data_IF_597599420373
#
_entry.id   IF_597599420373
#
_cell.length_a   1.000
_cell.length_b   1.000
_cell.length_c   1.000
_cell.angle_alpha   90.00
_cell.angle_beta   90.00
_cell.angle_gamma   90.00
#
_symmetry.space_group_name_H-M   'P 1'
#
loop_
_entity.id
_entity.type
_entity.pdbx_description
1 polymer ?
#
# COMPACT_ATOMS: atom_id res chain seq x y z
N UNK A 1 -8.94 -7.01 43.90
CA UNK A 1 -10.16 -8.76 43.52
C UNK A 1 -9.77 -9.59 44.36
N UNK A 2 -10.49 -10.30 44.96
CA UNK A 2 -10.52 -11.12 46.42
C UNK A 2 -10.70 -12.08 45.02
N UNK A 3 -9.99 -13.20 45.18
CA UNK A 3 -9.84 -14.94 44.01
C UNK A 3 -10.87 -15.39 44.78
N UNK A 4 -11.89 -15.95 43.81
CA UNK A 4 -13.10 -16.82 43.61
C UNK A 4 -12.71 -17.79 43.78
N UNK A 5 -12.68 -19.08 44.46
CA UNK A 5 -12.32 -20.05 44.55
C UNK A 5 -12.75 -21.41 43.21
N UNK A 6 -12.05 -21.48 42.20
CA UNK A 6 -12.40 -22.44 40.94
C UNK A 6 -12.29 -24.24 40.82
N UNK A 7 -11.82 -24.00 42.49
CA UNK A 7 -12.51 -25.89 43.01
C UNK A 7 -13.97 -26.32 42.50
N UNK A 8 -14.71 -25.52 43.02
CA UNK A 8 -16.13 -26.30 42.86
C UNK A 8 -16.54 -26.25 41.20
N UNK A 9 -15.67 -25.42 40.57
CA UNK A 9 -16.35 -25.08 38.80
C UNK A 9 -15.70 -26.55 38.07
N UNK A 10 -14.51 -26.93 38.86
CA UNK A 10 -13.64 -27.80 37.98
C UNK A 10 -14.35 -29.00 36.65
N UNK A 11 -15.22 -29.30 37.15
CA UNK A 11 -16.56 -30.17 36.17
C UNK A 11 -16.92 -29.72 35.00
N UNK A 12 -17.03 -28.00 35.02
CA UNK A 12 -17.78 -27.16 34.39
C UNK A 12 -16.56 -26.98 33.63
N UNK A 13 -15.66 -26.48 33.83
CA UNK A 13 -14.28 -25.64 33.35
C UNK A 13 -13.66 -27.11 32.42
N UNK A 14 -13.71 -28.47 32.80
CA UNK A 14 -13.46 -29.40 32.01
C UNK A 14 -14.52 -29.76 30.83
N UNK A 15 -15.76 -29.93 30.73
CA UNK A 15 -16.52 -29.45 29.87
C UNK A 15 -16.44 -28.68 28.63
N UNK A 16 -16.51 -27.44 29.53
CA UNK A 16 -16.12 -26.49 28.64
C UNK A 16 -14.77 -26.67 28.00
N UNK A 17 -13.89 -26.48 28.01
CA UNK A 17 -12.50 -27.22 27.43
C UNK A 17 -12.77 -28.31 26.79
N UNK A 18 -13.36 -29.19 27.05
CA UNK A 18 -14.03 -30.69 25.95
C UNK A 18 -14.69 -29.76 24.45
N UNK A 19 -15.15 -29.19 24.98
CA UNK A 19 -16.43 -28.04 23.54
C UNK A 19 -15.87 -26.96 23.13
N UNK A 20 -14.19 -26.63 23.09
CA UNK A 20 -13.52 -25.74 22.99
C UNK A 20 -13.67 -24.40 23.05
N UNK A 21 -14.10 -24.00 24.63
CA UNK A 21 -14.37 -22.75 24.68
C UNK A 21 -12.85 -21.81 25.28
N UNK A 22 -12.84 -21.04 24.62
CA UNK A 22 -11.95 -20.29 25.38
C UNK A 22 -11.58 -20.10 26.44
N UNK A 23 -10.56 -19.65 26.97
CA UNK A 23 -10.05 -19.24 28.29
C UNK A 23 -10.74 -18.02 28.92
N UNK A 24 -10.61 -17.14 27.87
CA UNK A 24 -11.05 -15.94 28.12
C UNK A 24 -12.93 -15.70 27.71
N UNK A 25 -13.27 -16.47 27.60
CA UNK A 25 -14.99 -16.87 27.49
C UNK A 25 -15.17 -17.86 29.22
N UNK A 26 -14.23 -18.69 29.47
CA UNK A 26 -14.57 -19.13 30.44
C UNK A 26 -14.03 -18.26 31.87
N UNK A 27 -13.43 -17.38 31.91
CA UNK A 27 -12.86 -16.24 32.69
C UNK A 27 -14.21 -14.90 33.04
N UNK A 28 -14.78 -14.97 31.85
CA UNK A 28 -15.56 -13.81 31.59
C UNK A 28 -17.00 -14.91 32.61
N UNK A 29 -17.58 -15.94 32.24
CA UNK A 29 -18.69 -16.90 32.98
C UNK A 29 -18.37 -17.39 34.15
N UNK A 30 -17.25 -16.96 34.71
CA UNK A 30 -17.12 -17.38 36.24
C UNK A 30 -16.67 -15.87 36.96
N UNK A 31 -16.60 -14.92 36.25
CA UNK A 31 -16.03 -13.75 36.82
C UNK A 31 -14.85 -13.79 37.47
N UNK A 32 -13.79 -14.36 36.85
CA UNK A 32 -12.71 -14.22 36.89
C UNK A 32 -11.04 -14.13 35.89
N UNK A 33 -10.24 -13.68 36.20
CA UNK A 33 -9.38 -13.36 35.26
C UNK A 33 -8.94 -14.72 34.97
N UNK A 34 -8.38 -14.18 33.39
CA UNK A 34 -7.81 -15.00 32.67
C UNK A 34 -6.96 -15.86 32.93
N UNK A 35 -5.75 -14.80 33.58
CA UNK A 35 -4.68 -15.96 34.50
C UNK A 35 -5.02 -16.79 35.51
N UNK A 36 -6.33 -16.53 36.19
CA UNK A 36 -6.34 -17.32 36.55
C UNK A 36 -7.12 -18.91 36.30
N UNK A 37 -7.65 -18.88 35.05
CA UNK A 37 -8.03 -20.08 34.24
C UNK A 37 -6.71 -20.68 34.00
N UNK A 38 -6.03 -19.88 33.04
CA UNK A 38 -4.91 -20.32 32.57
C UNK A 38 -3.93 -21.31 33.42
N UNK A 39 -3.62 -20.47 35.04
CA UNK A 39 -3.33 -21.20 36.26
C UNK A 39 -3.82 -21.94 36.43
N UNK A 40 -5.46 -22.24 36.97
CA UNK A 40 -5.85 -23.56 37.10
C UNK A 40 -6.10 -24.61 36.28
N UNK A 41 -6.33 -24.17 34.60
CA UNK A 41 -5.59 -25.68 33.67
C UNK A 41 -4.48 -26.57 34.34
N UNK A 42 -3.21 -25.53 34.30
CA UNK A 42 -1.84 -25.64 34.27
C UNK A 42 -2.24 -26.82 36.07
N UNK A 43 -2.57 -26.67 36.64
CA UNK A 43 -2.62 -27.06 38.14
C UNK A 43 -3.46 -28.69 37.65
N UNK A 44 -4.64 -28.53 36.82
CA UNK A 44 -5.36 -29.65 36.68
C UNK A 44 -5.21 -30.55 35.55
N UNK A 45 -4.26 -30.33 34.43
CA UNK A 45 -3.67 -31.01 33.84
C UNK A 45 -4.84 -30.82 32.34
N UNK A 46 -5.41 -30.09 32.60
CA UNK A 46 -6.57 -29.48 31.38
C UNK A 46 -6.11 -28.21 30.13
N UNK A 47 -4.74 -28.42 30.28
CA UNK A 47 -3.92 -27.68 28.98
C UNK A 47 -4.63 -28.69 27.95
N UNK A 48 -4.95 -27.79 26.52
CA UNK A 48 -5.37 -28.54 25.55
C UNK A 48 -4.03 -29.01 24.88
N UNK A 49 -4.22 -30.05 24.08
CA UNK A 49 -3.48 -30.88 22.88
C UNK A 49 -2.14 -29.82 22.11
N UNK A 50 -3.30 -28.97 21.86
CA UNK A 50 -3.03 -27.70 21.05
C UNK A 50 -1.99 -26.42 21.27
N UNK A 51 -2.87 -26.33 22.82
CA UNK A 51 -1.72 -25.48 23.40
C UNK A 51 -0.34 -26.22 24.34
N UNK A 52 -0.19 -27.59 24.19
CA UNK A 52 1.18 -28.43 24.25
C UNK A 52 1.90 -27.89 23.54
N UNK A 53 1.09 -28.55 22.24
CA UNK A 53 2.35 -28.42 20.99
C UNK A 53 3.12 -26.89 20.67
N UNK A 54 1.63 -25.58 20.73
CA UNK A 54 2.59 -24.22 20.40
C UNK A 54 4.08 -24.10 21.68
N UNK A 55 3.91 -25.05 22.47
CA UNK A 55 4.70 -24.85 23.96
C UNK A 55 6.09 -25.68 23.25
N UNK A 56 5.47 -26.61 22.73
CA UNK A 56 6.90 -27.88 22.30
C UNK A 56 7.54 -27.51 20.94
N UNK A 57 6.59 -26.22 20.15
CA UNK A 57 7.45 -25.76 18.65
C UNK A 57 8.73 -24.86 18.73
N UNK A 58 9.15 -24.57 20.41
CA UNK A 58 10.20 -23.83 20.13
C UNK A 58 11.98 -24.16 20.57
N UNK A 59 11.61 -25.44 20.60
CA UNK A 59 13.45 -26.40 20.21
C UNK A 59 13.66 -27.05 18.93
N UNK A 60 13.08 -26.48 17.80
CA UNK A 60 13.51 -27.52 16.65
C UNK A 60 13.60 -25.86 15.54
N UNK A 61 13.88 -24.89 15.86
CA UNK A 61 14.43 -23.90 14.79
C UNK A 61 15.92 -23.82 14.65
N UNK A 62 16.89 -24.72 14.80
CA UNK A 62 17.90 -24.51 15.04
C UNK A 62 18.45 -24.64 13.47
N UNK A 63 17.74 -24.85 12.31
CA UNK A 63 18.02 -24.38 11.00
C UNK A 63 17.27 -23.51 10.40
N UNK A 64 16.21 -22.34 11.07
CA UNK A 64 16.08 -21.33 10.69
C UNK A 64 16.68 -20.24 9.99
N UNK A 65 16.45 -20.62 8.16
CA UNK A 65 16.93 -19.85 7.07
C UNK A 65 16.30 -18.38 7.41
N UNK A 66 17.16 -17.82 7.74
CA UNK A 66 16.80 -16.12 8.13
C UNK A 66 16.61 -15.66 6.51
N UNK A 67 14.98 -15.85 6.53
CA UNK A 67 14.74 -14.88 4.86
C UNK A 67 14.52 -13.67 4.92
N UNK A 68 15.07 -13.14 6.06
CA UNK A 68 15.65 -11.79 5.20
C UNK A 68 17.19 -11.25 5.04
N UNK A 69 17.94 -12.37 5.08
CA UNK A 69 19.21 -12.35 4.65
C UNK A 69 19.16 -12.66 3.20
N UNK A 70 18.36 -13.38 2.39
CA UNK A 70 18.01 -13.91 1.62
C UNK A 70 17.37 -12.88 0.67
N UNK A 71 16.05 -12.43 1.50
CA UNK A 71 15.77 -11.18 0.31
C UNK A 71 16.72 -9.98 0.74
N UNK A 72 17.38 -9.43 1.46
CA UNK A 72 18.62 -9.07 1.39
C UNK A 72 19.42 -8.74 0.29
N UNK A 73 19.94 -10.25 0.24
CA UNK A 73 20.62 -10.68 -0.92
C UNK A 73 20.17 -10.14 -2.50
N UNK A 74 19.30 -10.30 -2.26
CA UNK A 74 18.27 -10.77 -4.04
C UNK A 74 18.19 -9.20 -4.32
N UNK A 75 18.04 -8.01 -3.12
CA UNK A 75 17.83 -7.08 -3.48
C UNK A 75 18.99 -6.29 -3.79
N UNK A 76 20.33 -6.55 -3.11
CA UNK A 76 21.55 -6.12 -3.28
C UNK A 76 22.27 -6.72 -4.77
N UNK A 77 21.81 -7.97 -5.43
CA UNK A 77 21.78 -8.54 -6.67
C UNK A 77 21.30 -7.81 -7.63
N UNK A 78 20.25 -7.46 -7.40
CA UNK A 78 19.51 -6.58 -8.52
C UNK A 78 19.73 -5.57 -8.21
N UNK A 79 20.39 -4.39 -7.81
CA UNK A 79 20.62 -2.78 -7.35
C UNK A 79 22.02 -3.06 -8.18
N UNK A 80 22.71 -3.81 -7.57
CA UNK A 80 24.07 -4.02 -8.49
C UNK A 80 24.55 -4.26 -9.94
N UNK A 81 23.18 -5.04 -10.54
CA UNK A 81 22.62 -5.18 -11.95
C UNK A 81 22.23 -4.13 -12.54
N UNK A 82 21.59 -3.33 -11.55
CA UNK A 82 20.56 -2.04 -12.27
C UNK A 82 21.36 -0.83 -12.71
N UNK A 83 22.56 -0.90 -11.35
CA UNK A 83 23.92 -0.25 -11.69
C UNK A 83 24.49 -0.51 -13.12
N UNK A 84 25.06 -1.60 -13.29
CA UNK A 84 26.10 -1.86 -14.23
C UNK A 84 25.25 -1.56 -15.08
N UNK A 85 24.10 -2.14 -15.76
CA UNK A 85 23.11 -1.68 -16.77
C UNK A 85 22.80 0.02 -17.13
N UNK A 86 22.91 0.62 -15.93
CA UNK A 86 22.88 1.89 -16.46
C UNK A 86 24.37 2.85 -16.20
N UNK A 87 25.25 2.29 -15.94
CA UNK A 87 26.86 2.19 -16.81
C UNK A 87 27.19 1.63 -18.41
N UNK A 88 26.49 0.80 -18.34
CA UNK A 88 26.67 0.48 -20.39
C UNK A 88 25.97 1.57 -20.70
N UNK A 89 24.85 1.44 -20.16
CA UNK A 89 23.96 2.68 -20.70
C UNK A 89 24.25 4.11 -21.11
N UNK A 90 25.37 4.49 -19.95
CA UNK A 90 25.85 5.87 -20.75
C UNK A 90 27.62 5.51 -21.65
N UNK A 91 27.90 4.44 -21.25
CA UNK A 91 29.03 4.30 -21.97
C UNK A 91 28.56 4.19 -23.24
N UNK A 92 27.49 4.10 -23.82
CA UNK A 92 26.88 3.89 -25.19
C UNK A 92 26.22 5.45 -25.53
N UNK A 93 25.54 5.64 -25.02
CA UNK A 93 25.15 7.07 -24.98
C UNK A 93 26.54 7.74 -25.15
N UNK A 94 27.62 7.90 -24.37
CA UNK A 94 28.78 8.56 -24.60
C UNK A 94 29.46 8.26 -26.09
N UNK A 95 29.92 6.49 -26.40
CA UNK A 95 30.36 6.60 -27.73
C UNK A 95 29.63 7.07 -28.87
N UNK A 96 27.89 7.08 -28.67
CA UNK A 96 26.83 7.42 -29.81
C UNK A 96 27.21 8.89 -29.90
N UNK A 97 27.20 9.84 -28.88
CA UNK A 97 28.02 11.35 -29.01
C UNK A 97 28.91 11.40 -29.70
N UNK A 98 30.20 10.71 -29.47
CA UNK A 98 31.42 10.95 -30.03
C UNK A 98 31.34 10.37 -31.49
N UNK A 99 30.65 9.45 -32.13
CA UNK A 99 30.55 9.29 -33.47
C UNK A 99 29.52 9.66 -33.52
N UNK A 100 28.45 10.47 -33.57
CA UNK A 100 27.73 11.70 -33.73
C UNK A 100 28.30 13.33 -34.45
N UNK A 101 29.22 13.20 -33.23
CA UNK A 101 30.77 14.96 -33.28
C UNK A 101 31.07 14.28 -34.43
N UNK A 102 32.01 12.87 -34.58
CA UNK A 102 32.98 13.08 -36.03
C UNK A 102 32.16 12.63 -37.20
N UNK A 103 31.11 12.36 -37.01
CA UNK A 103 30.16 12.45 -38.40
C UNK A 103 29.52 13.84 -38.64
N UNK A 104 29.49 14.71 -37.67
CA UNK A 104 29.09 16.26 -37.89
C UNK A 104 30.56 16.91 -38.32
N UNK A 105 32.01 16.77 -37.91
CA UNK A 105 33.03 17.05 -38.10
C UNK A 105 33.43 16.86 -39.46
N UNK A 106 33.00 15.49 -40.11
CA UNK A 106 33.22 14.92 -41.04
C UNK A 106 32.44 15.84 -42.23
N UNK A 107 30.90 15.65 -41.85
CA UNK A 107 30.03 16.34 -42.89
C UNK A 107 30.59 18.08 -43.33
N UNK A 108 31.08 18.39 -41.80
CA UNK A 108 31.80 20.18 -41.86
C UNK A 108 32.64 20.15 -42.77
N UNK A 109 33.50 18.97 -43.03
CA UNK A 109 34.84 19.08 -43.82
C UNK A 109 34.52 18.91 -45.20
N UNK A 110 33.87 18.10 -45.99
CA UNK A 110 33.16 17.89 -46.85
C UNK A 110 32.30 19.20 -47.55
N UNK A 111 31.52 19.89 -46.63
CA UNK A 111 31.45 21.27 -46.69
C UNK A 111 32.18 22.32 -47.26
N UNK A 112 33.14 22.75 -46.30
CA UNK A 112 34.38 23.33 -46.58
C UNK A 112 34.96 22.91 -47.89
N UNK A 113 34.83 21.75 -48.48
CA UNK A 113 35.61 21.18 -49.86
C UNK A 113 34.95 21.55 -51.17
N UNK A 114 33.56 22.10 -50.88
CA UNK A 114 32.94 22.05 -52.16
C UNK A 114 32.78 23.81 -52.54
N UNK A 115 32.93 24.63 -51.32
CA UNK A 115 32.89 25.75 -51.79
C UNK A 115 34.23 26.65 -52.33
N UNK A 116 34.40 25.77 -53.70
CA UNK A 116 34.97 27.52 -54.23
C UNK A 116 34.17 27.04 -55.73
N UNK A 117 32.70 27.61 -56.10
CA UNK A 117 32.52 28.13 -56.96
C UNK A 117 30.77 28.61 -56.44
N UNK A 118 30.33 29.97 -55.77
CA UNK A 118 29.27 30.51 -56.58
C UNK A 118 29.04 31.56 -55.39
N UNK A 119 29.82 32.72 -55.60
CA UNK A 119 29.36 33.95 -54.89
C UNK A 119 28.56 34.37 -55.19
N UNK A 120 26.93 34.19 -54.23
CA UNK A 120 25.58 35.46 -55.19
C UNK A 120 24.78 35.60 -54.19
N UNK A 121 25.06 36.36 -53.35
CA UNK A 121 24.27 37.43 -52.56
C UNK A 121 22.24 37.34 -52.24
N UNK A 122 22.41 37.50 -51.21
CA UNK A 122 20.59 38.25 -50.65
C UNK A 122 20.85 38.12 -49.23
N UNK A 123 20.66 39.52 -48.38
CA UNK A 123 19.91 39.52 -47.03
C UNK A 123 19.03 38.97 -46.39
N UNK A 124 18.68 38.45 -45.14
CA UNK A 124 17.10 38.03 -44.31
C UNK A 124 16.62 39.31 -44.04
N UNK A 125 15.10 38.50 -44.00
CA UNK A 125 14.34 39.29 -43.50
C UNK A 125 13.82 39.10 -42.60
N UNK A 126 13.97 39.64 -41.45
CA UNK A 126 13.13 40.40 -40.07
C UNK A 126 11.61 39.53 -40.11
N UNK A 127 12.06 39.20 -38.43
CA UNK A 127 10.52 38.47 -37.72
C UNK A 127 9.25 39.61 -37.66
N UNK A 128 8.29 38.60 -37.93
CA UNK A 128 7.11 39.56 -37.82
C UNK A 128 6.65 38.39 -36.26
N UNK A 129 5.88 39.52 -35.51
CA UNK A 129 5.22 38.75 -34.40
C UNK A 129 3.80 39.13 -34.99
N UNK A 130 3.49 37.89 -34.03
CA UNK A 130 1.91 36.85 -34.21
C UNK A 130 1.72 35.86 -33.97
N UNK A 131 2.01 35.04 -32.63
CA UNK A 131 2.20 33.77 -32.54
C UNK A 131 0.83 33.42 -31.70
N UNK A 132 -0.17 33.02 -32.60
CA UNK A 132 -2.06 32.54 -31.95
C UNK A 132 -1.66 31.39 -31.79
N UNK A 133 -1.22 30.88 -30.23
CA UNK A 133 -1.08 29.79 -29.45
C UNK A 133 -2.20 29.86 -28.62
N UNK A 134 -3.33 29.85 -28.87
CA UNK A 134 -4.27 29.10 -28.06
C UNK A 134 -4.06 27.46 -27.45
N UNK A 135 -2.80 27.54 -26.35
CA UNK A 135 -2.85 26.06 -25.37
C UNK A 135 -2.32 26.43 -24.17
N UNK A 136 -3.34 26.64 -23.28
CA UNK A 136 -2.96 26.37 -21.81
C UNK A 136 -4.09 26.65 -21.42
N UNK A 137 -5.43 25.83 -21.51
CA UNK A 137 -6.07 24.82 -20.95
C UNK A 137 -5.52 23.54 -20.80
N UNK A 138 -4.86 23.36 -19.69
CA UNK A 138 -4.00 21.65 -19.26
C UNK A 138 -3.05 22.12 -18.09
N UNK A 139 -4.13 20.99 -17.25
CA UNK A 139 -2.84 20.59 -16.25
C UNK A 139 -2.50 21.86 -14.99
N UNK A 140 -3.33 22.14 -14.39
CA UNK A 140 -3.83 22.41 -12.96
C UNK A 140 -4.56 21.57 -12.48
N UNK A 141 -4.79 20.04 -12.86
CA UNK A 141 -5.67 19.23 -12.00
C UNK A 141 -4.67 19.95 -10.60
N UNK A 142 -6.17 20.62 -9.53
CA UNK A 142 -5.51 20.55 -8.54
C UNK A 142 -4.96 19.16 -7.72
N UNK A 143 -3.81 18.82 -6.97
CA UNK A 143 -3.85 17.84 -6.15
C UNK A 143 -4.52 17.97 -5.20
N UNK A 144 -5.73 17.48 -5.33
CA UNK A 144 -6.55 17.18 -3.94
C UNK A 144 -5.74 15.81 -3.53
N UNK A 145 -4.97 16.17 -2.18
CA UNK A 145 -4.04 15.47 -1.47
C UNK A 145 -5.00 13.81 -1.07
N UNK A 146 -4.47 13.01 -0.20
CA UNK A 146 -4.86 11.91 -0.08
C UNK A 146 -6.20 12.33 0.13
N UNK A 147 -7.30 12.06 0.36
CA UNK A 147 -8.46 12.18 1.01
C UNK A 147 -8.72 11.27 2.10
N UNK A 148 -8.48 11.37 3.27
CA UNK A 148 -9.11 10.58 4.49
C UNK A 148 -10.07 10.70 5.37
N UNK A 149 -9.88 8.90 5.95
CA UNK A 149 -11.52 8.93 6.18
C UNK A 149 -11.08 7.89 7.52
N UNK A 150 -12.15 8.03 8.60
CA UNK A 150 -11.72 7.63 9.60
C UNK A 150 -13.33 6.67 9.63
N UNK A 151 -13.13 5.53 10.16
CA UNK A 151 -13.75 4.46 10.41
C UNK A 151 -13.44 4.41 11.82
N UNK A 152 -15.21 5.09 12.34
CA UNK A 152 -14.93 5.17 14.10
C UNK A 152 -16.35 4.14 14.20
N UNK A 153 -16.26 3.84 15.73
CA UNK A 153 -16.90 2.97 16.28
C UNK A 153 -17.58 3.15 17.92
N UNK A 154 -18.87 3.96 17.53
CA UNK A 154 -19.58 4.90 18.25
C UNK A 154 -20.63 3.86 19.02
N UNK A 155 -21.56 3.86 19.96
CA UNK A 155 -22.60 3.16 20.93
C UNK A 155 -23.20 3.15 20.09
N UNK A 156 -23.60 3.55 18.90
CA UNK A 156 -24.77 3.16 17.87
C UNK A 156 -23.93 2.72 16.91
N UNK A 157 -23.04 2.06 16.39
CA UNK A 157 -22.68 0.99 15.77
C UNK A 157 -21.45 1.65 14.86
N UNK A 158 -20.91 1.17 13.68
CA UNK A 158 -19.76 1.68 12.88
C UNK A 158 -20.19 3.07 12.07
N UNK A 159 -19.34 4.05 12.38
CA UNK A 159 -19.50 5.33 11.20
C UNK A 159 -18.21 5.84 10.81
N UNK A 160 -18.79 5.57 9.01
CA UNK A 160 -17.46 6.40 8.13
C UNK A 160 -17.56 7.82 8.23
N UNK A 161 -16.43 8.81 9.08
CA UNK A 161 -16.58 9.95 8.79
C UNK A 161 -14.97 10.30 7.89
N UNK A 162 -15.60 11.03 6.59
CA UNK A 162 -15.22 11.72 5.30
C UNK A 162 -14.73 13.05 5.75
N UNK A 163 -13.05 13.40 5.55
CA UNK A 163 -12.79 14.81 5.65
C UNK A 163 -13.66 15.65 4.14
N UNK A 164 -14.70 16.38 5.56
CA UNK A 164 -15.44 17.97 4.73
C UNK A 164 -14.45 18.61 3.23
N UNK A 165 -13.65 17.83 3.19
CA UNK A 165 -12.70 18.43 1.86
C UNK A 165 -13.32 17.58 0.57
N UNK A 166 -13.21 16.55 1.01
CA UNK A 166 -14.52 15.41 -0.23
C UNK A 166 -15.56 16.40 -1.14
N UNK A 167 -16.54 17.44 -0.09
CA UNK A 167 -17.45 17.44 -0.39
C UNK A 167 -17.00 18.66 -1.50
N UNK A 168 -15.85 19.45 -1.48
CA UNK A 168 -15.38 20.25 -2.48
C UNK A 168 -14.17 20.18 -3.84
N UNK A 169 -13.95 18.68 -3.25
CA UNK A 169 -13.44 17.92 -4.87
C UNK A 169 -14.54 17.65 -5.72
N UNK A 170 -13.66 18.43 -7.13
CA UNK A 170 -13.85 18.76 -8.66
C UNK A 170 -14.31 17.54 -9.11
N UNK A 171 -13.56 16.16 -8.72
CA UNK A 171 -14.00 15.09 -9.01
C UNK A 171 -14.84 14.27 -8.50
N UNK A 172 -15.03 14.48 -6.86
CA UNK A 172 -16.20 14.35 -6.16
C UNK A 172 -17.43 14.90 -7.16
N UNK A 173 -17.24 16.36 -7.10
CA UNK A 173 -18.41 17.33 -7.73
C UNK A 173 -18.98 16.63 -8.94
N UNK A 174 -18.28 16.56 -10.26
CA UNK A 174 -18.18 15.78 -11.37
C UNK A 174 -18.71 14.44 -11.73
N UNK A 175 -18.49 13.36 -10.78
CA UNK A 175 -18.90 12.29 -11.09
C UNK A 175 -19.90 11.98 -9.73
N UNK A 176 -20.55 12.70 -8.68
CA UNK A 176 -21.41 12.43 -7.99
C UNK A 176 -22.68 13.57 -8.50
N UNK A 177 -22.36 14.73 -8.83
CA UNK A 177 -23.05 15.56 -9.23
C UNK A 177 -24.69 15.15 -10.06
N UNK A 178 -25.80 14.53 -9.55
CA UNK A 178 -26.69 14.26 -10.32
C UNK A 178 -27.12 12.52 -9.87
N UNK A 179 -25.95 12.06 -8.83
CA UNK A 179 -25.94 11.03 -8.41
C UNK A 179 -27.10 10.91 -6.91
N UNK A 180 -27.88 10.14 -6.94
CA UNK A 180 -28.99 9.83 -5.68
C UNK A 180 -28.32 9.35 -4.21
N UNK A 181 -28.93 10.03 -3.15
CA UNK A 181 -27.92 9.53 -2.21
C UNK A 181 -27.67 7.77 -1.97
N UNK A 182 -26.89 7.48 -1.26
CA UNK A 182 -26.57 5.90 -1.39
C UNK A 182 -26.34 5.66 0.34
N UNK A 183 -27.43 4.33 0.49
CA UNK A 183 -26.99 4.28 1.43
C UNK A 183 -25.95 2.91 2.04
N UNK A 184 -25.18 2.99 2.97
CA UNK A 184 -24.06 1.83 2.79
C UNK A 184 -23.85 1.07 4.37
N UNK A 185 -24.84 -0.15 4.49
CA UNK A 185 -24.64 -1.11 5.75
C UNK A 185 -24.02 -1.50 5.53
N UNK A 186 -23.34 -1.55 7.13
CA UNK A 186 -21.88 -2.32 7.36
C UNK A 186 -23.11 -3.48 8.56
N UNK A 187 -22.41 -4.40 7.47
CA UNK A 187 -22.72 -5.71 8.62
C UNK A 187 -21.35 -6.52 9.24
N UNK A 188 -21.27 -7.59 9.96
CA UNK A 188 -20.13 -8.37 10.56
C UNK A 188 -19.44 -9.08 9.37
N UNK A 189 -20.67 -10.01 8.34
CA UNK A 189 -19.37 -10.71 7.04
C UNK A 189 -19.41 -9.67 6.02
N UNK A 190 -20.48 -8.62 5.85
CA UNK A 190 -20.46 -8.05 4.52
C UNK A 190 -20.92 -6.44 4.40
N UNK A 191 -20.01 -5.76 3.68
CA UNK A 191 -20.43 -4.17 2.64
C UNK A 191 -21.64 -4.37 2.00
N UNK A 192 -22.95 -3.69 2.08
CA UNK A 192 -24.00 -3.50 1.20
C UNK A 192 -24.06 -2.15 0.79
N UNK A 193 -24.01 -1.60 0.02
CA UNK A 193 -24.33 -0.74 -0.82
C UNK A 193 -25.67 -0.59 -1.49
N UNK A 194 -26.45 0.15 -1.05
CA UNK A 194 -28.13 0.31 -1.63
C UNK A 194 -27.99 1.73 -1.93
N UNK A 195 -28.60 1.57 -3.15
CA UNK A 195 -29.45 3.56 -2.97
C UNK A 195 -30.42 3.62 -2.52
N UNK A 196 -30.49 4.81 -1.87
CA UNK A 196 -31.12 5.49 -0.56
C UNK A 196 -33.13 5.55 -1.52
N UNK A 197 -33.66 5.03 -1.10
CA UNK A 197 -35.15 4.77 -1.68
C UNK A 197 -35.38 3.68 -2.54
N UNK A 198 -34.76 2.75 -2.54
CA UNK A 198 -35.50 1.52 -3.37
C UNK A 198 -35.27 0.59 -1.84
N UNK A 199 -36.84 0.45 -1.27
CA UNK A 199 -36.80 -0.28 -0.41
C UNK A 199 -37.36 -1.22 -1.47
N UNK A 200 -36.45 -2.65 -1.13
CA UNK A 200 -37.11 -4.44 -1.84
C UNK A 200 -36.83 -5.01 -0.08
#
# INVERSE_FOLDING_TARGET
MPRKSLRPNLNQIRAWVRQGRTDAWVAHQLEVSVRDIEQFKRQNDLMSEEELAEGSSSADYEEEVDLRAEDDALIAAELEAAELEAERAREEAERAREEAERREADERAEAEGEDVEDAGTRAPPRRRRGGRARRALGGRARKVGPLEGTFDHGEEGYGLWLDPAVQDNPIYAEHWAGHRPIEVTIEEDQIVIRRAGDED
#
